data_IF_681677815546
#
_entry.id   IF_681677815546
#
_cell.length_a   1.000
_cell.length_b   1.000
_cell.length_c   1.000
_cell.angle_alpha   90.00
_cell.angle_beta   90.00
_cell.angle_gamma   90.00
#
_symmetry.space_group_name_H-M   'P 1'
#
loop_
_entity.id
_entity.type
_entity.pdbx_description
1 polymer ?
#
# COMPACT_ATOMS: atom_id res chain seq x y z
N UNK A 1 4.82 6.72 58.68
CA UNK A 1 4.73 4.94 57.78
C UNK A 1 4.07 5.46 56.81
N UNK A 2 4.15 6.94 56.03
CA UNK A 2 3.15 7.48 54.66
C UNK A 2 4.48 6.90 53.54
N UNK A 3 5.80 7.41 54.01
CA UNK A 3 6.93 7.16 52.65
C UNK A 3 6.60 5.87 52.21
N UNK A 4 6.88 4.84 52.93
CA UNK A 4 7.26 3.81 52.29
C UNK A 4 5.91 3.12 51.16
N UNK A 5 4.79 3.84 51.84
CA UNK A 5 3.12 3.77 51.19
C UNK A 5 3.49 4.52 50.06
N UNK A 6 3.73 5.70 49.70
CA UNK A 6 3.69 6.59 48.88
C UNK A 6 5.28 6.08 47.77
N UNK A 7 6.27 5.82 48.10
CA UNK A 7 7.23 5.18 46.94
C UNK A 7 6.62 3.92 46.19
N UNK A 8 5.75 2.95 47.40
CA UNK A 8 5.17 1.77 46.45
C UNK A 8 4.35 2.03 45.47
N UNK A 9 3.52 3.30 45.84
CA UNK A 9 2.72 3.66 44.88
C UNK A 9 3.00 4.30 43.52
N UNK A 10 4.29 4.93 43.80
CA UNK A 10 4.65 5.14 42.41
C UNK A 10 5.77 4.48 41.37
N UNK A 11 6.27 3.46 42.13
CA UNK A 11 6.84 2.27 41.55
C UNK A 11 5.94 1.64 40.84
N UNK A 12 4.59 1.02 41.57
CA UNK A 12 3.37 0.94 40.48
C UNK A 12 2.86 1.69 39.33
N UNK A 13 2.89 3.16 39.62
CA UNK A 13 2.20 4.15 38.73
C UNK A 13 3.56 4.02 37.37
N UNK A 14 4.85 3.98 37.79
CA UNK A 14 5.65 3.35 36.48
C UNK A 14 5.84 2.05 35.99
N UNK A 15 5.71 1.62 36.88
CA UNK A 15 5.20 0.42 35.99
C UNK A 15 4.05 0.18 34.98
N UNK A 16 3.42 0.08 35.70
CA UNK A 16 1.87 0.53 35.03
C UNK A 16 1.71 1.03 33.41
N UNK A 17 2.59 2.57 33.41
CA UNK A 17 2.88 3.28 32.43
C UNK A 17 4.00 2.58 31.75
N UNK A 18 4.68 2.05 32.12
CA UNK A 18 5.79 1.15 31.31
C UNK A 18 5.70 -0.21 30.71
N UNK A 19 4.20 -0.87 31.24
CA UNK A 19 3.30 -1.98 30.31
C UNK A 19 2.46 -1.52 29.69
N UNK A 20 1.69 -0.47 29.54
CA UNK A 20 0.89 0.26 28.66
C UNK A 20 1.67 0.70 27.72
N UNK A 21 3.14 1.49 27.71
CA UNK A 21 3.54 1.64 26.36
C UNK A 21 4.35 0.47 26.07
N UNK A 22 4.60 -0.67 26.62
CA UNK A 22 5.00 -2.07 25.85
C UNK A 22 3.76 -3.08 24.82
N UNK A 23 2.70 -2.59 25.53
CA UNK A 23 1.47 -3.30 24.96
C UNK A 23 0.85 -2.53 23.79
N UNK A 24 1.10 -1.21 24.01
CA UNK A 24 1.00 -0.08 22.64
C UNK A 24 2.45 -0.36 21.30
N UNK A 25 3.36 -0.96 22.21
CA UNK A 25 4.18 -1.13 20.64
C UNK A 25 4.17 -2.45 20.21
N UNK A 26 3.38 -3.28 21.40
CA UNK A 26 3.15 -5.11 20.74
C UNK A 26 1.85 -4.31 19.76
N UNK A 27 0.98 -3.75 19.97
CA UNK A 27 0.01 -3.79 19.37
C UNK A 27 0.30 -2.78 17.72
N UNK A 28 1.00 -1.96 17.78
CA UNK A 28 1.59 -1.12 16.49
C UNK A 28 2.34 -2.16 15.96
N UNK A 29 3.00 -3.22 16.38
CA UNK A 29 3.68 -3.77 15.57
C UNK A 29 2.84 -4.80 14.58
N UNK A 30 2.22 -5.40 15.65
CA UNK A 30 0.92 -6.70 14.80
C UNK A 30 -0.09 -5.58 13.84
N UNK A 31 -0.46 -4.85 13.74
CA UNK A 31 -1.19 -3.78 13.28
C UNK A 31 -0.18 -3.50 11.98
N UNK A 32 0.41 -3.18 12.23
CA UNK A 32 1.67 -3.14 11.16
C UNK A 32 1.78 -4.41 9.67
N UNK A 33 1.99 -5.79 10.91
CA UNK A 33 2.17 -7.04 10.45
C UNK A 33 0.86 -7.17 9.57
N UNK A 34 -0.43 -7.13 10.27
CA UNK A 34 -1.86 -7.01 9.42
C UNK A 34 -1.73 -6.19 8.02
N UNK A 35 -1.83 -4.80 8.19
CA UNK A 35 -1.50 -3.88 6.84
C UNK A 35 -0.65 -4.54 5.69
N UNK A 36 0.72 -5.22 6.45
CA UNK A 36 1.39 -5.49 5.29
C UNK A 36 1.03 -6.61 4.76
N UNK A 37 0.38 -7.85 5.49
CA UNK A 37 -0.47 -8.79 5.09
C UNK A 37 -1.97 -8.88 3.65
N UNK A 38 -2.29 -7.47 4.35
CA UNK A 38 -4.04 -7.22 3.69
C UNK A 38 -3.39 -6.51 1.99
N UNK A 39 -2.02 -5.95 2.27
CA UNK A 39 -1.72 -5.45 0.98
C UNK A 39 -1.28 -6.71 -0.10
N UNK A 40 -0.21 -7.70 0.73
CA UNK A 40 -0.13 -8.68 -0.25
C UNK A 40 -1.42 -9.45 -0.45
N UNK A 41 -2.76 -9.49 0.43
CA UNK A 41 -4.00 -10.27 -0.82
C UNK A 41 -4.67 -8.78 -1.22
N UNK A 42 -4.60 -8.21 -1.29
CA UNK A 42 -5.35 -6.95 -1.88
C UNK A 42 -4.28 -7.06 -3.58
N UNK A 43 -2.99 -6.80 -3.50
CA UNK A 43 -2.60 -6.94 -4.83
C UNK A 43 -2.46 -8.49 -5.68
N UNK A 44 -2.72 -9.34 -5.03
CA UNK A 44 -2.99 -10.89 -5.76
C UNK A 44 -4.53 -10.96 -6.00
N UNK A 45 -5.13 -10.07 -5.45
CA UNK A 45 -6.87 -10.50 -5.44
C UNK A 45 -6.74 -9.23 -6.96
N UNK A 46 -6.07 -8.35 -7.14
CA UNK A 46 -6.06 -7.22 -8.01
C UNK A 46 -5.78 -8.04 -9.48
N UNK A 47 -4.40 -8.68 -9.56
CA UNK A 47 -3.85 -9.24 -10.53
C UNK A 47 -5.00 -10.79 -11.11
N UNK A 48 -5.04 -11.03 -10.26
CA UNK A 48 -6.71 -12.12 -10.83
C UNK A 48 -7.74 -11.51 -11.75
N UNK A 49 -8.24 -10.22 -10.58
CA UNK A 49 -8.90 -9.57 -11.60
C UNK A 49 -8.39 -8.61 -12.81
N UNK A 50 -7.40 -8.61 -13.10
CA UNK A 50 -6.52 -7.77 -14.28
C UNK A 50 -6.56 -8.84 -15.18
N UNK A 51 -6.37 -10.31 -15.03
CA UNK A 51 -6.06 -11.02 -16.11
C UNK A 51 -7.57 -11.56 -16.52
N UNK A 52 -8.19 -11.66 -15.53
CA UNK A 52 -9.96 -12.41 -15.82
C UNK A 52 -10.59 -10.91 -16.64
N UNK A 53 -10.73 -10.16 -16.27
CA UNK A 53 -11.42 -8.82 -16.57
C UNK A 53 -10.77 -8.30 -18.01
N UNK A 54 -11.59 -8.29 -18.82
CA UNK A 54 -10.98 -7.68 -20.14
C UNK A 54 -10.64 -5.62 -19.99
N UNK A 55 -11.29 -5.08 -19.10
CA UNK A 55 -11.15 -3.74 -18.41
C UNK A 55 -11.31 -3.69 -17.19
N UNK A 56 -10.95 -2.71 -16.41
CA UNK A 56 -11.47 -2.21 -15.19
C UNK A 56 -10.42 -1.02 -14.25
N UNK A 57 -10.98 -0.96 -13.27
CA UNK A 57 -10.48 0.24 -12.33
C UNK A 57 -10.70 -0.31 -11.22
N UNK A 58 -9.77 0.04 -10.15
CA UNK A 58 -9.81 -0.59 -8.53
C UNK A 58 -8.70 0.84 -7.80
N UNK A 59 -9.66 0.88 -6.99
CA UNK A 59 -8.76 1.80 -5.58
C UNK A 59 -8.81 0.77 -4.47
N UNK A 60 -7.43 0.61 -4.40
CA UNK A 60 -6.56 0.31 -3.45
C UNK A 60 -6.32 0.62 -2.14
N UNK A 61 -6.89 -0.33 -0.88
CA UNK A 61 -7.07 0.52 0.36
C UNK A 61 -5.17 0.48 1.18
N UNK A 62 -4.64 -1.14 1.24
CA UNK A 62 -4.03 -1.14 2.25
C UNK A 62 -2.51 -1.27 1.35
N UNK A 63 -2.36 -1.51 0.22
CA UNK A 63 -1.10 -1.77 -0.93
C UNK A 63 -0.92 0.03 -1.55
N UNK A 64 0.53 -0.16 -1.54
CA UNK A 64 0.79 1.17 -2.02
C UNK A 64 0.91 1.07 -3.58
N UNK A 65 1.52 2.11 -4.09
CA UNK A 65 2.01 1.99 -5.86
C UNK A 65 3.03 1.02 -5.55
N UNK A 66 4.08 1.49 -4.92
CA UNK A 66 5.33 0.73 -4.60
C UNK A 66 5.23 -0.72 -4.68
N UNK A 67 4.00 -1.42 -3.71
CA UNK A 67 3.80 -2.66 -3.69
C UNK A 67 3.46 -3.01 -4.72
N UNK A 68 2.63 -2.60 -5.82
CA UNK A 68 2.10 -3.18 -6.86
C UNK A 68 2.92 -3.24 -7.76
N UNK A 69 3.98 -2.28 -8.25
CA UNK A 69 4.40 -2.07 -8.93
C UNK A 69 5.72 -3.26 -9.09
N UNK A 70 6.48 -3.42 -7.80
CA UNK A 70 7.36 -4.41 -7.41
C UNK A 70 6.61 -5.77 -7.79
N UNK A 71 5.48 -6.11 -7.43
CA UNK A 71 4.29 -7.28 -7.45
C UNK A 71 4.28 -7.40 -8.94
N UNK A 72 3.57 -6.34 -10.20
CA UNK A 72 4.02 -6.37 -11.60
C UNK A 72 5.07 -6.78 -12.05
N UNK A 73 6.26 -5.95 -11.75
CA UNK A 73 7.52 -6.99 -12.07
C UNK A 73 7.94 -8.05 -11.93
N UNK A 74 7.62 -8.69 -10.55
CA UNK A 74 8.10 -10.04 -10.69
C UNK A 74 7.17 -10.74 -11.25
N UNK A 75 5.41 -10.29 -11.76
CA UNK A 75 4.55 -11.35 -12.52
C UNK A 75 5.42 -11.01 -14.23
N UNK A 76 6.24 -10.70 -14.65
CA UNK A 76 6.75 -10.14 -16.39
C UNK A 76 6.45 -8.99 -16.63
N UNK A 77 5.41 -7.90 -16.19
CA UNK A 77 4.82 -6.99 -16.56
C UNK A 77 6.52 -6.24 -16.46
N UNK A 78 6.35 -5.20 -18.11
CA UNK A 78 7.50 -4.41 -18.35
C UNK A 78 6.93 -2.82 -17.88
N UNK A 79 7.46 -2.61 -17.01
CA UNK A 79 7.67 -0.84 -17.20
C UNK A 79 7.84 0.21 -17.99
N UNK A 80 6.50 0.92 -18.90
CA UNK A 80 6.68 1.11 -20.19
C UNK A 80 7.23 3.07 -19.80
N UNK A 81 6.46 3.48 -19.19
CA UNK A 81 6.27 4.69 -19.04
C UNK A 81 6.15 5.15 -17.14
N UNK A 82 7.08 6.20 -16.62
CA UNK A 82 6.56 6.78 -15.57
C UNK A 82 6.78 8.10 -15.23
N UNK A 83 5.58 8.54 -14.95
CA UNK A 83 5.47 10.35 -14.81
C UNK A 83 5.95 10.54 -13.35
N UNK A 84 6.75 11.66 -13.00
CA UNK A 84 7.05 11.97 -11.48
C UNK A 84 6.19 13.94 -12.37
N UNK A 85 4.99 13.76 -11.69
CA UNK A 85 4.74 15.68 -12.15
C UNK A 85 4.59 16.07 -10.66
N UNK A 86 5.65 16.89 -10.61
CA UNK A 86 6.05 17.83 -9.00
C UNK A 86 5.33 19.29 -8.83
N UNK A 87 4.27 19.45 -8.65
CA UNK A 87 3.61 20.81 -8.68
C UNK A 87 2.04 20.68 -7.93
N UNK A 88 2.64 21.03 -6.38
CA UNK A 88 1.56 21.37 -5.18
C UNK A 88 0.88 19.96 -5.24
N UNK A 89 0.48 19.19 -6.10
CA UNK A 89 -0.78 17.78 -5.84
C UNK A 89 0.57 16.77 -6.73
N UNK A 90 1.61 16.05 -6.46
CA UNK A 90 2.34 14.79 -6.51
C UNK A 90 1.13 13.96 -7.47
N UNK A 91 1.18 13.58 -8.72
CA UNK A 91 0.71 12.19 -9.38
C UNK A 91 1.25 11.94 -9.95
N UNK A 92 1.67 10.31 -9.11
CA UNK A 92 3.00 9.70 -9.72
C UNK A 92 1.67 8.59 -10.76
N UNK A 93 2.74 8.70 -11.68
CA UNK A 93 2.02 7.87 -12.57
C UNK A 93 3.10 6.49 -13.03
N UNK A 94 2.14 5.43 -13.52
CA UNK A 94 3.64 4.44 -13.84
C UNK A 94 2.48 3.66 -14.93
N UNK A 95 2.86 3.21 -16.03
CA UNK A 95 2.14 2.32 -17.06
C UNK A 95 3.50 1.17 -17.25
N UNK A 96 2.60 -0.16 -16.77
CA UNK A 96 3.06 -1.55 -17.05
C UNK A 96 2.49 -1.96 -18.32
N UNK A 97 3.12 -3.18 -19.17
CA UNK A 97 2.36 -3.32 -20.38
C UNK A 97 2.86 -5.19 -20.01
N UNK A 98 1.78 -6.07 -19.88
CA UNK A 98 2.57 -7.68 -19.92
C UNK A 98 1.18 -8.10 -20.08
N UNK A 99 1.79 -9.48 -20.59
CA UNK A 99 0.31 -10.62 -21.06
C UNK A 99 -0.46 -9.86 -22.27
N UNK A 100 -0.42 -8.95 -22.84
CA UNK A 100 -1.39 -8.61 -23.28
C UNK A 100 -2.56 -7.53 -22.74
N UNK A 101 -1.90 -7.41 -21.57
CA UNK A 101 -3.10 -6.34 -20.73
C UNK A 101 -1.89 -4.89 -20.72
N UNK A 102 -2.27 -3.83 -20.62
CA UNK A 102 -2.18 -2.53 -19.98
C UNK A 102 -2.55 -2.35 -18.72
N UNK A 103 -1.52 -2.13 -17.74
CA UNK A 103 -2.09 -1.27 -16.07
C UNK A 103 -1.43 -0.02 -16.13
N UNK A 104 -1.95 0.78 -15.87
CA UNK A 104 -2.15 1.99 -15.21
C UNK A 104 -2.30 2.25 -13.71
N UNK A 105 -1.52 3.17 -13.20
CA UNK A 105 -1.08 3.04 -11.57
C UNK A 105 -0.96 4.59 -11.61
N UNK A 106 -2.15 5.42 -10.86
CA UNK A 106 -2.14 6.29 -10.53
C UNK A 106 -2.14 6.66 -9.00
N UNK A 107 -1.37 7.44 -8.45
CA UNK A 107 -1.18 7.88 -7.05
C UNK A 107 -1.49 9.29 -6.46
N UNK A 108 -2.13 9.40 -6.43
CA UNK A 108 -2.55 11.07 -6.29
C UNK A 108 -2.33 11.76 -4.48
N UNK A 109 -1.01 12.78 -4.62
CA UNK A 109 -1.16 13.32 -3.03
C UNK A 109 -1.72 15.03 -3.14
N UNK A 110 -2.95 14.74 -1.82
CA UNK A 110 -3.80 16.02 -1.74
C UNK A 110 -2.92 17.04 -0.31
N UNK A 111 -2.24 18.02 -0.52
CA UNK A 111 -1.01 18.42 0.56
C UNK A 111 -0.51 17.67 1.31
N UNK A 112 -0.51 17.07 2.26
CA UNK A 112 0.14 15.92 2.71
C UNK A 112 -0.18 14.77 3.67
N UNK A 113 -1.45 14.74 2.49
CA UNK A 113 -2.47 13.62 2.69
C UNK A 113 -2.31 12.56 1.17
N UNK A 114 -1.89 11.29 1.67
CA UNK A 114 -1.65 10.58 0.75
C UNK A 114 -3.42 9.76 0.05
N UNK A 115 -3.38 9.74 -1.05
CA UNK A 115 -4.58 9.21 -1.41
C UNK A 115 -4.20 7.49 -1.68
N UNK A 116 -5.55 6.85 -1.81
CA UNK A 116 -5.26 5.60 -1.85
C UNK A 116 -4.81 5.45 -3.51
N UNK A 117 -4.33 4.42 -3.91
CA UNK A 117 -3.74 3.75 -4.93
C UNK A 117 -5.14 3.21 -6.19
N UNK A 118 -4.61 4.22 -7.36
CA UNK A 118 -6.28 3.70 -8.09
C UNK A 118 -5.28 3.06 -9.11
N UNK A 119 -5.92 2.51 -9.93
CA UNK A 119 -5.49 1.36 -10.90
C UNK A 119 -6.77 0.92 -12.00
N UNK A 120 -6.10 1.24 -13.04
CA UNK A 120 -7.09 0.95 -14.07
C UNK A 120 -6.31 0.06 -15.01
N UNK A 121 -6.72 -1.32 -15.67
CA UNK A 121 -6.35 -1.54 -16.86
C UNK A 121 -7.15 -2.18 -18.19
N UNK A 122 -6.33 -2.66 -19.16
CA UNK A 122 -7.90 -2.59 -20.56
C UNK A 122 -6.59 -4.24 -21.09
N UNK A 123 -7.24 -5.13 -21.74
CA UNK A 123 -6.78 -5.52 -22.80
C UNK A 123 -6.62 -5.23 -23.86
N UNK A 124 -5.19 -5.23 -24.40
CA UNK A 124 -4.90 -5.00 -25.48
C UNK A 124 -5.15 -5.95 -26.83
N UNK A 125 -6.04 -5.10 -27.91
CA UNK A 125 -6.49 -5.74 -28.71
C UNK A 125 -5.70 -6.14 -29.67
N UNK A 126 -4.94 -7.98 -30.51
CA UNK A 126 -3.73 -7.72 -31.06
C UNK A 126 -3.22 -7.13 -32.40
N UNK A 127 -3.93 -6.72 -32.43
CA UNK A 127 -3.68 -5.77 -34.05
C UNK A 127 -2.96 -4.40 -33.97
N UNK A 128 -2.94 -3.89 -32.54
CA UNK A 128 -1.70 -2.99 -32.17
C UNK A 128 0.06 -3.51 -31.96
N UNK A 129 0.21 -4.58 -32.16
CA UNK A 129 1.80 -4.62 -32.13
C UNK A 129 2.39 -4.94 -33.91
N UNK A 130 2.36 -4.56 -34.66
CA UNK A 130 2.65 -4.50 -36.32
C UNK A 130 2.55 -3.34 -37.11
N UNK A 131 3.25 -2.14 -36.33
CA UNK A 131 3.29 -0.96 -37.18
C UNK A 131 4.24 -0.48 -36.52
#
# INVERSE_FOLDING_TARGET
>A
MWRPLYSFITVFDSLAKYMRERLESIYLRIMISLRKLAALVETHYLLEKILDEGKGFARLKYACMEDVENFLVGKGFKLVEREYVDEVVSRDFSLYIGRGVKVEIHRKFIGACLQPTEISWKKLNTTEFQR
#
